data_IF_526028780135
#
_entry.id   IF_526028780135
#
_cell.length_a   1.000
_cell.length_b   1.000
_cell.length_c   1.000
_cell.angle_alpha   90.00
_cell.angle_beta   90.00
_cell.angle_gamma   90.00
#
_symmetry.space_group_name_H-M   'P 1'
#
loop_
_entity.id
_entity.type
_entity.pdbx_description
1 polymer ?
#
# COMPACT_ATOMS: atom_id res chain seq x y z
N UNK A 1 4.15 49.33 -21.18
CA UNK A 1 3.18 48.45 -20.38
C UNK A 1 4.02 47.73 -19.02
N UNK A 2 3.37 47.65 -17.79
CA UNK A 2 3.85 47.77 -16.43
C UNK A 2 4.63 46.18 -16.30
N UNK A 3 5.03 45.27 -17.24
CA UNK A 3 5.70 44.65 -16.57
C UNK A 3 5.10 43.83 -15.55
N UNK A 4 3.95 43.22 -15.26
CA UNK A 4 3.37 42.54 -14.17
C UNK A 4 2.43 40.96 -15.12
N UNK A 5 3.81 40.35 -15.38
CA UNK A 5 3.52 38.98 -16.06
C UNK A 5 3.08 38.16 -15.21
N UNK A 6 3.68 38.32 -13.73
CA UNK A 6 3.04 37.49 -12.62
C UNK A 6 2.05 37.05 -12.49
N UNK A 7 1.58 38.51 -12.18
CA UNK A 7 0.11 39.08 -11.54
C UNK A 7 -0.73 38.81 -12.35
N UNK A 8 -0.74 39.12 -14.04
CA UNK A 8 -1.37 38.34 -15.36
C UNK A 8 -1.43 36.90 -14.98
N UNK A 9 -0.42 36.28 -15.13
CA UNK A 9 -0.94 34.95 -14.87
C UNK A 9 -1.94 34.74 -13.43
N UNK A 10 -1.10 34.87 -12.98
CA UNK A 10 -2.34 34.73 -11.41
C UNK A 10 -3.88 34.82 -12.05
N UNK A 11 -3.98 36.04 -11.94
CA UNK A 11 -5.40 36.23 -12.34
C UNK A 11 -5.99 34.96 -13.50
N UNK A 12 -5.32 35.08 -14.46
CA UNK A 12 -5.71 34.12 -15.56
C UNK A 12 -6.28 32.35 -14.88
N UNK A 13 -4.67 32.43 -14.02
CA UNK A 13 -5.21 31.23 -13.20
C UNK A 13 -6.33 31.12 -12.29
N UNK A 14 -6.57 32.24 -11.55
CA UNK A 14 -8.16 32.20 -10.64
C UNK A 14 -9.34 32.44 -11.80
N UNK A 15 -9.39 32.86 -12.77
CA UNK A 15 -10.03 32.99 -13.35
C UNK A 15 -10.55 31.21 -14.33
N UNK A 16 -9.21 31.11 -14.53
CA UNK A 16 -9.89 29.38 -14.71
C UNK A 16 -10.41 28.61 -13.96
N UNK A 17 -9.97 28.16 -12.46
CA UNK A 17 -10.38 27.91 -11.60
C UNK A 17 -12.20 27.54 -10.86
N UNK A 18 -12.64 28.68 -11.54
CA UNK A 18 -13.98 29.33 -11.67
C UNK A 18 -14.83 28.52 -12.78
N UNK A 19 -14.20 27.78 -14.20
CA UNK A 19 -14.56 27.73 -15.09
C UNK A 19 -15.31 26.13 -14.80
N UNK A 20 -16.21 26.29 -15.57
CA UNK A 20 -16.25 24.39 -16.24
C UNK A 20 -15.04 23.94 -16.53
N UNK A 21 -15.28 22.31 -16.61
CA UNK A 21 -13.92 21.56 -16.50
C UNK A 21 -13.46 22.20 -17.82
N UNK A 22 -14.12 21.58 -19.23
CA UNK A 22 -13.67 22.57 -20.43
C UNK A 22 -13.47 23.33 -21.15
N UNK A 23 -14.02 24.14 -20.41
CA UNK A 23 -13.50 25.85 -20.44
C UNK A 23 -12.55 26.17 -19.67
N UNK A 24 -11.80 25.46 -18.08
CA UNK A 24 -11.23 26.03 -17.72
C UNK A 24 -9.86 24.98 -18.36
N UNK A 25 -10.03 23.83 -19.11
CA UNK A 25 -8.66 23.71 -19.63
C UNK A 25 -7.87 24.86 -20.57
N UNK A 26 -9.33 25.22 -20.97
CA UNK A 26 -8.66 26.57 -22.28
C UNK A 26 -8.08 27.93 -21.77
N UNK A 27 -8.86 28.17 -20.51
CA UNK A 27 -8.14 29.51 -19.59
C UNK A 27 -7.24 28.96 -18.98
N UNK A 28 -6.71 27.84 -18.71
CA UNK A 28 -5.20 27.13 -18.43
C UNK A 28 -4.52 27.41 -19.31
N UNK A 29 -4.54 27.43 -20.83
CA UNK A 29 -3.84 27.14 -21.69
C UNK A 29 -3.48 28.27 -22.08
N UNK A 30 -4.21 29.35 -21.76
CA UNK A 30 -3.99 30.91 -21.77
C UNK A 30 -3.44 31.09 -20.86
N UNK A 31 -2.91 30.49 -19.76
CA UNK A 31 -2.43 31.33 -18.64
C UNK A 31 -0.92 30.59 -18.51
N UNK A 32 -1.11 29.35 -19.39
CA UNK A 32 0.42 29.03 -19.80
C UNK A 32 0.94 29.48 -20.50
N UNK A 33 0.31 29.99 -21.23
CA UNK A 33 1.09 30.52 -22.45
C UNK A 33 1.43 31.96 -22.22
N UNK A 34 1.00 32.67 -21.57
CA UNK A 34 1.26 34.06 -20.40
C UNK A 34 2.74 33.94 -19.86
N UNK A 35 2.91 33.04 -19.42
CA UNK A 35 3.94 32.29 -18.45
C UNK A 35 5.06 31.69 -19.18
N UNK A 36 4.80 31.54 -20.13
CA UNK A 36 5.83 31.12 -21.30
C UNK A 36 7.73 31.54 -21.28
N UNK A 37 7.17 32.58 -21.53
CA UNK A 37 8.72 33.39 -21.33
C UNK A 37 9.43 34.24 -20.27
N UNK A 38 8.87 33.69 -18.89
CA UNK A 38 8.99 34.35 -17.78
C UNK A 38 9.88 33.14 -17.05
N UNK A 39 11.00 33.53 -16.87
CA UNK A 39 12.04 32.59 -15.74
C UNK A 39 11.43 32.62 -14.54
N UNK A 40 11.00 33.43 -13.54
CA UNK A 40 10.20 33.18 -12.69
C UNK A 40 8.81 32.23 -12.84
N UNK A 41 8.65 31.95 -13.58
CA UNK A 41 7.38 31.25 -13.83
C UNK A 41 7.49 29.77 -14.61
N UNK A 42 8.92 29.40 -13.75
CA UNK A 42 8.97 27.71 -14.76
C UNK A 42 8.25 26.94 -13.62
N UNK A 43 8.59 26.66 -12.55
CA UNK A 43 7.52 26.05 -12.03
C UNK A 43 6.03 25.97 -11.52
N UNK A 44 5.53 27.33 -11.45
CA UNK A 44 4.16 27.66 -11.98
C UNK A 44 3.60 26.68 -13.28
N UNK A 45 4.36 27.05 -14.25
CA UNK A 45 3.81 26.74 -15.74
C UNK A 45 3.62 25.14 -15.71
N UNK A 46 5.08 24.44 -15.09
CA UNK A 46 5.09 23.51 -14.63
C UNK A 46 3.36 22.43 -14.14
N UNK A 47 3.39 23.07 -13.04
CA UNK A 47 2.12 22.44 -12.46
C UNK A 47 0.97 23.05 -13.30
N UNK A 48 0.78 24.49 -13.89
CA UNK A 48 -0.42 24.17 -14.72
C UNK A 48 -0.26 23.40 -15.91
N UNK A 49 0.53 23.09 -16.53
CA UNK A 49 0.60 21.99 -17.71
C UNK A 49 -0.26 20.62 -17.10
N UNK A 50 0.74 20.16 -15.76
CA UNK A 50 0.41 18.99 -15.05
C UNK A 50 -1.29 18.83 -14.81
N UNK A 51 -1.74 20.00 -14.07
CA UNK A 51 -3.21 20.27 -14.05
C UNK A 51 -4.42 20.39 -15.09
N UNK A 52 -3.68 21.09 -16.53
CA UNK A 52 -4.27 21.04 -17.75
C UNK A 52 -3.84 18.99 -17.93
N UNK A 53 -3.30 18.03 -17.91
CA UNK A 53 -3.52 17.19 -18.24
C UNK A 53 -4.00 16.26 -17.23
N UNK A 54 -4.15 16.17 -16.10
CA UNK A 54 -4.70 15.67 -15.10
C UNK A 54 -6.48 15.88 -15.80
N UNK A 55 -7.23 17.36 -15.66
CA UNK A 55 -7.98 17.32 -16.40
C UNK A 55 -8.26 16.71 -17.70
N UNK A 56 -7.71 16.92 -18.87
CA UNK A 56 -7.87 15.75 -19.90
C UNK A 56 -8.22 14.26 -19.49
N UNK A 57 -7.36 14.04 -18.88
CA UNK A 57 -7.37 12.75 -18.25
C UNK A 57 -8.74 12.56 -17.56
N UNK A 58 -9.00 13.16 -16.63
CA UNK A 58 -9.87 12.79 -15.73
C UNK A 58 -11.55 12.91 -16.57
N UNK A 59 -11.57 13.87 -17.30
CA UNK A 59 -12.93 13.79 -18.06
C UNK A 59 -12.92 12.75 -18.96
N UNK A 60 -11.99 12.43 -19.78
CA UNK A 60 -12.39 10.97 -20.59
C UNK A 60 -12.81 10.04 -20.03
N UNK A 61 -12.14 9.83 -17.99
CA UNK A 61 -12.01 8.60 -17.67
C UNK A 61 -14.25 9.04 -16.89
N UNK A 62 -13.94 9.95 -16.55
CA UNK A 62 -15.72 10.50 -16.19
C UNK A 62 -16.89 10.28 -17.25
N UNK A 63 -16.72 10.81 -18.88
CA UNK A 63 -17.58 10.42 -19.44
C UNK A 63 -17.56 8.80 -20.06
N UNK A 64 -16.74 7.91 -19.46
CA UNK A 64 -16.64 6.47 -19.99
C UNK A 64 -17.39 5.51 -18.73
N UNK A 65 -16.47 6.48 -17.58
CA UNK A 65 -17.94 5.36 -16.93
C UNK A 65 -18.80 5.86 -16.48
N UNK A 66 -19.25 7.31 -16.85
CA UNK A 66 -20.99 7.82 -17.15
C UNK A 66 -21.44 6.79 -17.86
N UNK A 67 -21.19 6.66 -19.10
CA UNK A 67 -22.17 6.04 -19.96
C UNK A 67 -21.63 4.70 -19.22
N UNK A 68 -20.99 3.77 -18.53
CA UNK A 68 -20.95 2.76 -18.44
C UNK A 68 -22.13 2.15 -17.04
N UNK A 69 -22.45 3.31 -16.40
CA UNK A 69 -23.11 3.59 -14.97
C UNK A 69 -24.68 3.70 -15.78
N UNK A 70 -24.77 4.40 -16.53
CA UNK A 70 -26.64 4.49 -17.65
C UNK A 70 -26.67 3.23 -18.49
N UNK A 71 -25.53 2.14 -18.85
CA UNK A 71 -26.12 0.94 -19.36
C UNK A 71 -26.08 -0.26 -18.12
N UNK A 72 -26.20 0.21 -16.86
CA UNK A 72 -25.96 -0.87 -15.92
C UNK A 72 -25.15 -1.90 -15.85
N UNK A 73 -23.97 -1.68 -16.57
CA UNK A 73 -23.26 -3.14 -17.26
C UNK A 73 -22.14 -3.49 -16.27
N UNK A 74 -21.88 -2.50 -15.27
CA UNK A 74 -20.95 -2.46 -14.20
C UNK A 74 -20.90 -2.79 -12.89
N UNK A 75 -20.73 -3.87 -12.59
CA UNK A 75 -21.36 -4.61 -11.20
C UNK A 75 -20.17 -3.68 -10.17
N UNK A 76 -19.05 -3.26 -10.62
CA UNK A 76 -18.43 -2.80 -9.77
C UNK A 76 -18.98 -0.97 -8.99
N UNK A 77 -19.55 -0.65 -9.77
CA UNK A 77 -20.02 0.54 -9.92
C UNK A 77 -21.65 0.16 -8.98
N UNK A 78 -22.07 -0.83 -9.49
CA UNK A 78 -23.39 -1.32 -8.61
C UNK A 78 -22.82 -1.56 -6.85
N UNK A 79 -22.23 -2.47 -6.62
CA UNK A 79 -21.35 -2.79 -5.72
C UNK A 79 -20.50 -1.31 -4.68
N UNK A 80 -20.08 -0.77 -5.49
CA UNK A 80 -19.31 0.54 -4.84
C UNK A 80 -19.73 1.86 -5.79
N UNK A 81 -21.24 2.39 -5.73
CA UNK A 81 -21.02 3.38 -6.22
C UNK A 81 -20.48 4.81 -6.53
N UNK A 82 -20.34 5.13 -7.09
CA UNK A 82 -20.12 6.72 -7.54
C UNK A 82 -20.63 7.47 -7.43
N UNK A 83 -20.18 8.44 -6.21
CA UNK A 83 -20.99 9.62 -5.60
C UNK A 83 -20.78 10.84 -5.83
N UNK A 84 -19.39 11.00 -6.43
CA UNK A 84 -18.89 12.18 -6.56
C UNK A 84 -18.31 12.02 -7.82
N UNK A 85 -17.97 13.43 -8.50
CA UNK A 85 -17.15 13.65 -9.77
C UNK A 85 -15.65 13.70 -9.82
N UNK A 86 -14.93 12.35 -10.85
CA UNK A 86 -13.67 12.59 -10.45
C UNK A 86 -12.87 14.30 -11.16
N UNK A 87 -13.81 14.37 -11.77
CA UNK A 87 -12.89 15.68 -12.30
C UNK A 87 -12.21 17.12 -11.43
N UNK A 88 -11.23 17.52 -11.38
CA UNK A 88 -10.64 18.22 -10.85
C UNK A 88 -9.98 18.07 -9.27
N UNK A 89 -10.58 16.18 -8.94
CA UNK A 89 -9.72 15.82 -8.00
C UNK A 89 -8.21 15.88 -7.97
N UNK A 90 -7.45 15.51 -6.91
CA UNK A 90 -5.75 15.33 -6.90
C UNK A 90 -5.46 13.92 -7.90
N UNK A 91 -4.24 14.14 -8.13
CA UNK A 91 -3.81 12.50 -8.59
C UNK A 91 -3.63 11.93 -8.27
N UNK A 92 -3.69 11.62 -6.82
CA UNK A 92 -3.69 10.56 -5.74
C UNK A 92 -4.90 10.34 -5.79
N UNK A 93 -5.75 11.34 -6.08
CA UNK A 93 -7.21 10.77 -5.67
C UNK A 93 -7.51 9.96 -6.97
N UNK A 94 -7.02 10.66 -8.42
CA UNK A 94 -7.37 10.07 -9.62
C UNK A 94 -6.93 8.16 -9.78
N UNK A 95 -5.73 7.95 -8.89
CA UNK A 95 -5.16 7.23 -8.84
C UNK A 95 -6.03 6.09 -7.63
N UNK A 96 -6.21 6.78 -6.42
CA UNK A 96 -6.99 6.02 -5.70
C UNK A 96 -8.45 5.19 -6.94
N UNK A 97 -8.95 6.30 -7.23
CA UNK A 97 -10.25 5.99 -8.29
C UNK A 97 -9.95 4.90 -8.84
N UNK A 98 -9.04 4.89 -9.64
CA UNK A 98 -8.39 3.77 -10.50
C UNK A 98 -8.12 2.85 -10.35
N UNK A 99 -7.49 2.65 -8.93
CA UNK A 99 -7.25 1.54 -8.35
C UNK A 99 -8.71 0.95 -7.67
N UNK A 100 -9.62 1.67 -7.60
CA UNK A 100 -10.76 1.11 -7.00
C UNK A 100 -11.77 0.89 -8.52
N UNK A 101 -11.80 0.89 -9.32
CA UNK A 101 -13.02 0.93 -10.17
C UNK A 101 -11.86 0.26 -11.30
N UNK A 102 -10.74 0.52 -12.06
CA UNK A 102 -9.96 0.07 -13.26
C UNK A 102 -8.60 -0.72 -12.72
N UNK A 103 -8.23 -1.48 -11.84
CA UNK A 103 -7.13 -1.66 -11.75
C UNK A 103 -6.87 -2.67 -12.75
N UNK A 104 -7.79 -3.98 -13.17
CA UNK A 104 -7.20 -4.52 -14.14
C UNK A 104 -7.30 -3.72 -15.67
N UNK A 105 -7.29 -2.64 -15.65
CA UNK A 105 -6.85 -2.06 -16.79
C UNK A 105 -5.27 -2.47 -17.64
N UNK A 106 -5.14 -2.50 -19.02
CA UNK A 106 -3.36 -2.25 -19.23
C UNK A 106 -2.96 -1.34 -19.19
N UNK A 107 -1.48 -1.00 -19.10
CA UNK A 107 -1.16 0.02 -18.94
C UNK A 107 -1.35 1.68 -20.22
N UNK A 108 -1.59 0.95 -21.57
CA UNK A 108 -1.84 2.42 -22.39
C UNK A 108 -3.44 2.91 -22.02
N UNK A 109 -4.72 2.34 -21.31
CA UNK A 109 -5.39 2.88 -20.31
C UNK A 109 -5.47 4.02 -19.95
N UNK A 110 -6.37 5.19 -20.31
CA UNK A 110 -6.09 6.69 -19.54
C UNK A 110 -6.74 5.83 -17.77
N UNK A 111 -7.46 5.28 -17.32
CA UNK A 111 -7.80 4.94 -16.31
C UNK A 111 -7.14 4.02 -15.93
N UNK A 112 -5.74 3.47 -16.36
CA UNK A 112 -5.31 2.62 -15.13
C UNK A 112 -4.25 2.97 -14.70
N UNK A 113 -4.02 2.50 -13.22
CA UNK A 113 -3.48 2.98 -11.85
C UNK A 113 -2.03 2.50 -12.89
N UNK A 114 -1.52 2.05 -13.09
CA UNK A 114 0.08 2.18 -13.63
C UNK A 114 0.11 3.10 -15.26
N UNK A 115 -0.75 3.38 -15.75
CA UNK A 115 -0.44 4.46 -16.64
C UNK A 115 -0.36 6.25 -15.97
N UNK A 116 -1.11 6.33 -14.79
CA UNK A 116 -1.29 7.19 -14.33
C UNK A 116 0.04 7.35 -13.36
N UNK A 117 0.24 5.91 -12.76
CA UNK A 117 1.81 5.90 -11.92
C UNK A 117 2.70 6.85 -13.22
N UNK A 118 2.84 6.10 -14.02
CA UNK A 118 3.77 6.27 -15.38
C UNK A 118 3.90 7.66 -15.35
N UNK A 119 2.73 8.30 -15.70
CA UNK A 119 2.45 9.50 -16.56
C UNK A 119 2.65 10.94 -15.53
N UNK A 120 2.33 10.77 -14.35
CA UNK A 120 2.38 11.53 -13.32
C UNK A 120 3.81 11.64 -12.76
N UNK A 121 5.00 10.59 -12.74
CA UNK A 121 5.63 10.49 -12.27
C UNK A 121 5.66 10.00 -10.41
N UNK A 122 4.37 9.16 -9.99
CA UNK A 122 3.83 9.01 -8.96
C UNK A 122 5.25 7.65 -8.21
N UNK A 123 5.62 8.26 -7.23
CA UNK A 123 6.68 7.51 -6.52
C UNK A 123 5.92 6.18 -5.99
N UNK A 124 7.18 4.92 -6.11
CA UNK A 124 6.50 3.78 -5.48
C UNK A 124 5.91 3.64 -4.11
N UNK A 125 6.03 4.90 -3.38
CA UNK A 125 5.67 4.80 -1.82
C UNK A 125 4.35 5.00 -1.94
N UNK A 126 4.07 6.20 -3.09
CA UNK A 126 2.70 6.46 -3.31
C UNK A 126 1.96 5.82 -3.55
N UNK A 127 2.02 4.93 -4.63
CA UNK A 127 1.67 4.01 -5.57
C UNK A 127 1.60 3.08 -4.63
N UNK A 128 2.21 2.49 -3.96
CA UNK A 128 1.63 0.90 -3.06
C UNK A 128 0.46 1.42 -2.03
N UNK A 129 1.26 2.82 -1.46
CA UNK A 129 0.83 3.18 -0.38
C UNK A 129 -1.43 3.39 -0.98
N UNK A 130 -1.73 4.04 -2.22
CA UNK A 130 -2.93 4.48 -2.56
C UNK A 130 -3.54 3.29 -3.29
N UNK A 131 -2.99 2.51 -4.09
CA UNK A 131 -3.35 0.97 -4.53
C UNK A 131 -3.91 0.04 -3.26
N UNK A 132 -2.62 -0.14 -2.23
CA UNK A 132 -2.91 -1.00 -0.79
C UNK A 132 -4.69 -0.16 -0.80
N UNK A 133 -4.92 0.82 -0.11
CA UNK A 133 -5.62 1.09 0.21
C UNK A 133 -7.04 1.17 -0.17
N UNK A 134 -7.00 1.15 -1.77
CA UNK A 134 -8.33 1.01 -2.63
C UNK A 134 -8.69 -0.16 -2.46
N UNK A 135 -7.51 -1.52 -2.98
CA UNK A 135 -7.92 -2.83 -2.98
C UNK A 135 -8.17 -3.32 -1.75
N UNK A 136 -7.51 -2.73 -0.48
CA UNK A 136 -8.43 -3.50 0.67
C UNK A 136 -9.99 -3.52 0.88
N UNK A 137 -10.50 -2.29 0.23
CA UNK A 137 -11.88 -1.78 0.14
C UNK A 137 -12.90 -3.12 -0.37
N UNK A 138 -11.69 -3.47 -1.39
CA UNK A 138 -11.98 -4.60 -2.73
C UNK A 138 -12.24 -5.79 -2.11
N UNK A 139 -11.55 -5.89 -0.88
CA UNK A 139 -10.65 -7.06 -0.30
C UNK A 139 -10.05 -8.14 -1.33
N UNK A 140 -9.15 -7.52 -1.93
CA UNK A 140 -8.38 -7.76 -2.90
C UNK A 140 -7.16 -7.97 -2.58
N UNK A 141 -6.75 -9.16 -1.66
CA UNK A 141 -5.73 -9.51 -0.80
C UNK A 141 -4.73 -9.96 -1.85
N UNK A 142 -5.04 -10.82 -3.01
CA UNK A 142 -4.05 -11.19 -4.09
C UNK A 142 -3.34 -9.87 -5.07
N UNK A 143 -3.89 -9.76 -4.89
CA UNK A 143 -3.36 -8.19 -5.16
C UNK A 143 -3.13 -7.23 -4.56
N UNK A 144 -2.82 -7.08 -3.58
CA UNK A 144 -2.27 -6.16 -2.43
C UNK A 144 -0.67 -7.45 -2.18
N UNK A 145 -0.66 -8.50 -2.13
CA UNK A 145 0.59 -9.10 -2.83
C UNK A 145 1.33 -8.98 -3.83
N UNK A 146 0.59 -9.28 -4.40
CA UNK A 146 1.64 -8.31 -6.34
C UNK A 146 1.72 -6.82 -5.96
N UNK A 147 1.20 -6.18 -5.22
CA UNK A 147 1.93 -4.90 -5.27
C UNK A 147 2.83 -4.62 -4.30
N UNK A 148 3.26 -5.46 -3.42
CA UNK A 148 4.31 -5.68 -2.70
C UNK A 148 4.88 -6.59 -2.82
N UNK A 149 5.40 -7.25 -4.23
CA UNK A 149 6.42 -7.91 -4.64
C UNK A 149 6.85 -7.27 -5.44
N UNK A 150 8.06 -7.16 -4.53
CA UNK A 150 9.68 -6.96 -5.61
C UNK A 150 10.46 -7.47 -6.26
N UNK A 151 10.67 -7.45 -7.44
CA UNK A 151 11.50 -8.46 -7.93
C UNK A 151 12.88 -8.04 -7.72
N UNK A 152 13.80 -8.75 -7.41
CA UNK A 152 15.33 -8.62 -6.77
C UNK A 152 16.08 -8.97 -8.35
N UNK A 153 17.33 -8.17 -8.05
CA UNK A 153 18.08 -8.29 -9.35
C UNK A 153 18.68 -9.77 -9.96
N UNK A 154 18.87 -10.65 -8.94
CA UNK A 154 18.97 -12.35 -9.17
C UNK A 154 17.71 -13.19 -9.01
N UNK A 155 16.79 -12.50 -9.90
CA UNK A 155 15.33 -12.99 -10.06
C UNK A 155 14.61 -13.87 -8.52
N UNK A 156 14.94 -13.63 -7.34
CA UNK A 156 14.12 -13.56 -6.20
C UNK A 156 12.91 -12.96 -6.54
N UNK A 157 11.64 -12.98 -5.99
CA UNK A 157 10.80 -12.46 -5.85
C UNK A 157 10.34 -12.16 -4.14
N UNK A 158 10.54 -11.10 -3.45
CA UNK A 158 10.23 -10.98 -1.71
C UNK A 158 9.06 -10.16 -1.98
N UNK A 159 7.93 -10.19 -0.94
CA UNK A 159 7.45 -9.74 -0.27
C UNK A 159 8.16 -7.78 0.77
N UNK A 160 8.04 -6.84 0.06
CA UNK A 160 8.68 -6.44 0.11
C UNK A 160 7.71 -4.38 0.46
N UNK A 161 7.48 -3.83 1.58
CA UNK A 161 6.32 -2.79 1.95
C UNK A 161 7.22 -1.44 1.90
N UNK A 162 6.91 -0.35 1.01
CA UNK A 162 7.74 0.71 0.44
C UNK A 162 7.50 1.75 2.00
N UNK A 163 6.87 1.35 2.71
CA UNK A 163 6.79 2.42 3.63
C UNK A 163 6.63 1.81 5.09
N UNK A 164 6.43 2.11 6.28
CA UNK A 164 6.46 1.25 7.41
C UNK A 164 5.71 0.15 7.42
N UNK A 165 6.01 -0.91 8.24
CA UNK A 165 4.87 -2.03 8.49
C UNK A 165 3.52 -2.03 9.02
N UNK A 166 4.06 -0.88 10.11
CA UNK A 166 3.04 -0.44 10.74
C UNK A 166 1.84 -0.18 10.13
N UNK A 167 2.04 0.63 9.30
CA UNK A 167 1.14 1.46 8.50
C UNK A 167 0.29 0.70 7.54
N UNK A 168 0.79 -0.59 6.84
CA UNK A 168 0.19 -1.83 5.93
C UNK A 168 -0.82 -2.28 7.12
N UNK A 169 -0.76 -2.95 8.23
CA UNK A 169 -1.48 -2.92 9.06
C UNK A 169 -2.43 -2.36 9.40
N UNK A 170 -2.14 -1.05 9.53
CA UNK A 170 -3.27 -0.01 9.35
C UNK A 170 -4.44 0.16 8.52
N UNK A 171 -3.80 0.30 7.42
CA UNK A 171 -4.25 0.14 6.04
C UNK A 171 -5.13 -1.22 5.64
N UNK A 172 -4.54 -2.04 5.78
CA UNK A 172 -5.47 -3.75 5.29
C UNK A 172 -6.38 -3.74 6.11
N UNK A 173 -6.32 -3.46 7.61
CA UNK A 173 -7.53 -3.40 8.89
C UNK A 173 -8.16 -2.10 9.16
N UNK A 174 -8.38 -1.55 8.20
CA UNK A 174 -8.74 -0.13 8.33
C UNK A 174 -10.55 -0.38 7.86
N UNK A 175 -11.21 -1.36 7.28
CA UNK A 175 -12.51 -1.78 7.18
C UNK A 175 -12.97 -2.98 7.66
N UNK A 176 -12.24 -4.03 7.21
CA UNK A 176 -12.31 -5.29 7.94
C UNK A 176 -10.95 -6.37 8.59
N UNK A 177 -10.73 -7.22 9.10
CA UNK A 177 -9.57 -8.24 9.33
C UNK A 177 -9.90 -8.56 7.85
N UNK A 178 -8.16 -8.64 7.87
CA UNK A 178 -7.63 -9.36 6.35
C UNK A 178 -7.65 -10.81 6.99
N UNK A 179 -8.25 -11.96 6.31
CA UNK A 179 -7.61 -13.57 6.46
C UNK A 179 -6.64 -13.82 7.04
N UNK A 180 -6.92 -14.60 8.05
CA UNK A 180 -5.48 -14.98 8.79
C UNK A 180 -3.78 -15.34 7.71
N UNK A 181 -4.30 -15.71 6.98
CA UNK A 181 -3.16 -16.77 6.06
C UNK A 181 -2.29 -15.36 5.69
N UNK A 182 -2.77 -14.30 5.39
CA UNK A 182 -2.59 -12.67 5.08
C UNK A 182 -2.25 -11.82 5.94
N UNK A 183 -2.91 -11.93 6.86
CA UNK A 183 -2.02 -11.51 8.26
C UNK A 183 -0.63 -11.99 8.24
N UNK A 184 -0.74 -13.76 8.45
CA UNK A 184 0.52 -14.48 8.89
C UNK A 184 1.35 -14.15 7.92
N UNK A 185 1.03 -14.63 6.76
CA UNK A 185 1.90 -14.14 5.76
C UNK A 185 3.00 -12.60 5.37
N UNK A 186 2.48 -11.47 5.39
CA UNK A 186 2.49 -10.04 5.28
C UNK A 186 3.08 -9.89 6.54
N UNK A 187 2.97 -10.55 8.01
CA UNK A 187 4.06 -10.80 9.02
C UNK A 187 5.36 -10.63 9.00
N UNK A 188 4.89 -12.70 8.45
CA UNK A 188 6.44 -13.29 8.53
C UNK A 188 7.22 -12.18 7.51
N UNK A 189 6.81 -11.51 6.32
CA UNK A 189 7.66 -11.06 5.53
C UNK A 189 8.38 -9.61 6.37
N UNK A 190 7.92 -9.29 7.54
CA UNK A 190 8.93 -8.39 8.10
C UNK A 190 10.14 -8.80 8.67
N UNK A 191 11.48 -8.48 8.29
CA UNK A 191 12.34 -8.31 8.63
C UNK A 191 13.08 -8.38 10.08
N UNK A 192 12.67 -7.49 11.11
CA UNK A 192 12.65 -6.93 12.55
C UNK A 192 11.81 -8.16 13.10
N UNK A 193 12.84 -8.70 13.79
CA UNK A 193 11.56 -9.99 14.77
C UNK A 193 10.87 -9.10 15.66
N UNK A 194 11.01 -7.91 16.24
CA UNK A 194 10.81 -7.42 17.41
C UNK A 194 9.34 -6.54 16.69
N UNK A 195 9.56 -5.58 15.74
CA UNK A 195 8.81 -5.00 14.90
C UNK A 195 7.69 -6.13 14.52
N UNK A 196 7.98 -7.17 14.13
CA UNK A 196 7.01 -8.28 13.33
C UNK A 196 5.99 -8.89 14.77
N UNK A 197 6.70 -9.23 15.74
CA UNK A 197 6.21 -9.29 16.89
C UNK A 197 5.48 -8.44 17.41
N UNK A 198 5.85 -6.90 17.37
CA UNK A 198 5.18 -5.99 18.26
C UNK A 198 3.73 -6.37 17.22
N UNK A 199 3.44 -6.34 16.45
CA UNK A 199 2.42 -6.14 14.94
C UNK A 199 1.88 -7.39 15.23
N UNK A 200 2.23 -8.54 15.26
CA UNK A 200 1.54 -9.80 15.83
C UNK A 200 1.04 -9.70 16.88
N UNK A 201 1.08 -9.18 17.91
CA UNK A 201 0.30 -9.36 19.26
C UNK A 201 -0.89 -8.29 19.30
N UNK A 202 -1.14 -7.32 18.09
CA UNK A 202 -2.10 -6.64 17.43
C UNK A 202 -3.40 -7.84 17.23
N UNK A 203 -3.22 -8.91 16.93
CA UNK A 203 -3.86 -10.15 16.17
C UNK A 203 -3.87 -11.20 16.81
N UNK A 204 -4.71 -11.52 17.80
CA UNK A 204 -5.00 -12.96 18.66
C UNK A 204 -5.15 -13.89 17.69
N UNK A 205 -5.48 -14.30 16.47
CA UNK A 205 -5.93 -15.22 15.71
C UNK A 205 -4.56 -15.33 14.79
N UNK A 206 -3.34 -14.64 15.08
CA UNK A 206 -1.98 -15.49 14.04
C UNK A 206 -0.99 -15.05 15.52
N UNK A 207 -1.44 -15.75 16.59
CA UNK A 207 -0.54 -16.14 17.65
C UNK A 207 0.77 -16.82 17.23
N UNK A 208 0.57 -17.79 16.25
CA UNK A 208 1.60 -18.63 15.81
C UNK A 208 3.01 -17.86 15.18
N UNK A 209 2.61 -16.90 14.85
CA UNK A 209 3.91 -16.04 14.50
C UNK A 209 4.37 -15.17 15.76
N UNK A 210 4.04 -14.92 16.42
CA UNK A 210 4.36 -14.44 18.05
C UNK A 210 5.31 -15.23 18.69
N UNK A 211 4.90 -16.89 18.62
CA UNK A 211 5.40 -18.13 19.06
C UNK A 211 6.78 -17.99 18.36
N UNK A 212 6.61 -17.94 16.81
CA UNK A 212 7.23 -17.73 15.78
C UNK A 212 9.19 -16.95 16.48
N UNK A 213 7.86 -15.66 16.58
CA UNK A 213 9.23 -14.59 16.81
C UNK A 213 10.10 -14.87 18.27
N UNK A 214 9.51 -15.44 19.40
CA UNK A 214 9.99 -15.42 20.67
C UNK A 214 10.76 -16.97 20.64
N UNK A 215 10.57 -17.33 19.88
CA UNK A 215 11.65 -19.18 19.51
C UNK A 215 12.57 -18.56 18.80
N UNK A 216 12.69 -17.39 18.05
CA UNK A 216 13.95 -17.32 17.29
C UNK A 216 14.61 -16.10 18.12
N UNK A 217 14.25 -15.07 18.89
CA UNK A 217 14.68 -15.01 19.82
C UNK A 217 15.61 -14.94 21.08
N UNK A 218 14.88 -16.58 21.23
CA UNK A 218 15.55 -17.33 22.15
C UNK A 218 14.92 -16.63 23.19
N UNK A 219 13.65 -16.01 23.29
CA UNK A 219 13.22 -15.34 25.15
C UNK A 219 12.18 -16.44 25.48
N UNK A 220 13.01 -17.48 26.35
CA UNK A 220 11.82 -18.51 27.25
C UNK A 220 10.65 -17.99 28.19
N UNK A 221 11.53 -16.70 28.78
CA UNK A 221 10.89 -16.79 29.61
C UNK A 221 9.45 -15.61 29.23
N UNK A 222 9.31 -14.82 27.95
CA UNK A 222 8.53 -13.86 27.17
C UNK A 222 7.69 -15.20 26.62
N UNK A 223 8.37 -16.52 26.14
CA UNK A 223 7.53 -17.22 25.34
C UNK A 223 6.90 -18.09 26.64
N UNK A 224 7.45 -18.18 27.89
CA UNK A 224 6.59 -18.92 29.13
C UNK A 224 5.42 -17.86 29.38
N UNK A 225 5.24 -16.89 29.87
CA UNK A 225 4.46 -15.96 30.04
C UNK A 225 3.59 -15.62 29.12
N UNK A 226 3.91 -15.65 27.62
CA UNK A 226 2.66 -15.99 26.49
C UNK A 226 1.85 -17.22 26.24
N UNK A 227 2.53 -18.34 26.85
CA UNK A 227 2.19 -19.45 26.83
C UNK A 227 0.63 -19.59 28.00
N UNK A 228 0.86 -18.78 29.21
CA UNK A 228 -0.06 -18.80 29.92
C UNK A 228 -1.18 -17.63 29.69
N UNK A 229 -1.02 -17.04 28.73
CA UNK A 229 -2.03 -16.61 28.40
C UNK A 229 -3.28 -17.18 26.94
N UNK A 230 -2.31 -18.27 26.61
CA UNK A 230 -3.50 -18.89 25.44
C UNK A 230 -4.70 -19.48 26.06
N UNK A 231 -5.48 -20.07 25.94
CA UNK A 231 -6.47 -21.04 25.94
C UNK A 231 -6.13 -22.54 25.66
N UNK A 232 -5.78 -23.00 27.29
CA UNK A 232 -5.30 -24.70 27.08
C UNK A 232 -6.11 -25.15 26.18
N UNK A 233 -5.17 -26.55 25.79
CA UNK A 233 -5.34 -27.52 24.77
C UNK A 233 -5.89 -26.85 23.36
N UNK A 234 -5.46 -25.21 23.37
CA UNK A 234 -5.16 -24.93 21.70
C UNK A 234 -4.31 -25.54 20.33
N UNK A 235 -3.90 -25.13 19.72
CA UNK A 235 -2.95 -25.57 18.90
C UNK A 235 -1.87 -25.22 19.22
N UNK A 236 -2.29 -23.69 19.35
CA UNK A 236 -1.47 -22.79 19.94
C UNK A 236 -0.45 -22.62 21.45
N UNK A 237 -1.55 -22.83 22.13
CA UNK A 237 -1.03 -23.73 23.22
C UNK A 237 0.34 -24.64 23.80
N UNK A 238 -0.41 -26.26 22.53
CA UNK A 238 0.47 -26.98 22.47
C UNK A 238 1.85 -26.27 21.16
N UNK A 239 2.01 -25.80 20.27
CA UNK A 239 2.95 -25.10 19.81
C UNK A 239 4.04 -24.47 20.82
N UNK A 240 3.18 -23.68 21.80
CA UNK A 240 4.26 -22.89 22.85
C UNK A 240 5.04 -24.04 23.46
N UNK A 241 3.86 -25.21 24.51
CA UNK A 241 4.48 -26.09 24.92
C UNK A 241 5.72 -26.66 24.46
N UNK A 242 5.45 -27.30 23.59
CA UNK A 242 6.38 -28.07 22.55
C UNK A 242 7.59 -26.56 21.95
N UNK A 243 8.01 -26.28 22.01
CA UNK A 243 8.78 -24.91 21.56
C UNK A 243 10.00 -25.12 22.93
N UNK A 244 9.04 -24.64 23.97
CA UNK A 244 9.94 -25.05 25.32
C UNK A 244 10.57 -26.29 25.53
N UNK A 245 9.54 -27.17 25.58
CA UNK A 245 10.30 -28.23 25.84
C UNK A 245 11.35 -28.90 25.11
N UNK A 246 11.60 -28.19 23.75
CA UNK A 246 12.61 -29.18 22.60
C UNK A 246 13.82 -27.77 23.01
N UNK A 247 13.78 -26.86 23.65
CA UNK A 247 14.68 -26.35 23.86
C UNK A 247 15.60 -26.56 25.36
N UNK A 248 14.60 -27.79 25.92
CA UNK A 248 15.43 -27.95 27.17
C UNK A 248 15.76 -29.31 26.61
N UNK A 249 15.51 -30.22 25.60
CA UNK A 249 16.36 -31.44 25.00
C UNK A 249 17.48 -31.07 24.45
N UNK A 250 17.60 -29.95 23.83
CA UNK A 250 19.24 -29.49 22.64
C UNK A 250 20.23 -28.69 23.52
N UNK A 251 19.33 -28.18 25.06
CA UNK A 251 20.59 -28.05 26.55
C UNK A 251 20.97 -29.47 26.77
N UNK A 252 19.93 -30.50 27.25
CA UNK A 252 21.07 -31.25 28.15
C UNK A 252 21.80 -32.00 27.21
N UNK A 253 21.18 -32.01 25.51
CA UNK A 253 21.95 -33.06 24.58
C UNK A 253 23.66 -32.09 24.58
N UNK A 254 23.68 -31.22 24.82
CA UNK A 254 25.12 -30.43 24.64
C UNK A 254 25.77 -29.95 26.18
N UNK A 255 24.88 -30.71 27.57
CA UNK A 255 25.73 -31.10 28.50
C UNK A 255 25.80 -32.49 28.96
N UNK A 256 26.08 -33.28 28.16
CA UNK A 256 25.91 -34.38 27.81
C UNK A 256 27.71 -34.08 27.04
N UNK A 257 28.75 -34.44 28.35
CA UNK A 257 29.56 -34.86 27.58
C UNK A 257 29.86 -36.06 27.24
N UNK A 258 30.66 -36.45 25.96
CA UNK A 258 30.72 -36.81 25.23
C UNK A 258 31.83 -38.38 26.20
N UNK A 259 31.11 -39.22 26.38
CA UNK A 259 32.38 -40.13 27.25
C UNK A 259 33.12 -40.95 26.13
N UNK A 260 34.63 -40.88 26.85
CA UNK A 260 35.45 -42.15 25.70
C UNK A 260 34.97 -43.20 25.57
N UNK A 261 35.34 -44.12 24.74
CA UNK A 261 35.20 -45.62 24.91
C UNK A 261 35.31 -46.63 25.77
N UNK A 262 36.29 -45.81 26.94
CA UNK A 262 36.55 -46.12 28.60
C UNK A 262 36.14 -45.56 29.81
N UNK A 263 34.50 -44.74 28.80
CA UNK A 263 33.32 -44.18 29.96
C UNK A 263 34.30 -43.32 30.66
N UNK A 264 35.41 -42.42 30.65
CA UNK A 264 35.66 -41.21 31.23
C UNK A 264 35.28 -39.87 30.62
N UNK A 265 35.28 -38.86 31.22
CA UNK A 265 34.65 -37.85 30.92
C UNK A 265 35.61 -36.86 30.16
N UNK A 266 35.49 -36.30 28.86
CA UNK A 266 36.45 -35.52 28.47
C UNK A 266 36.42 -34.16 28.79
#
# INVERSE_FOLDING_TARGET
ALNRTEEVALVLYSVACRKQPSERIVYLKKCLNSCSAVSSLVAFSKSVNEYIDLLERQIIIEDADEALIKEEGSKIFQQYPKTVTLIGRPVLTTLYYSCLYHFDLPVNAYASPLSIKEFFNITEKQYAWTTISALTRLKRWNDIEKVLMSKKLLGGVKIHCPFGWRHLFTIISSNEQPPKEILCKFLRAIPDLNERQRLANQFPEVSEVTIECLVAQKDRIALSAFLAKLTPHTVEAHKALNALNNAVYKSMEKLVIPLDSDGQIR
#
